data_IF_936202547762
#
_entry.id   IF_936202547762
#
_cell.length_a   1.000
_cell.length_b   1.000
_cell.length_c   1.000
_cell.angle_alpha   90.00
_cell.angle_beta   90.00
_cell.angle_gamma   90.00
#
_symmetry.space_group_name_H-M   'P 1'
#
loop_
_entity.id
_entity.type
_entity.pdbx_description
1 polymer ?
#
# COMPACT_ATOMS: atom_id res chain seq x y z
N UNK A 1 0.07 -31.95 24.37
CA UNK A 1 1.85 -31.19 23.94
C UNK A 1 0.87 -30.08 23.04
N UNK A 2 1.72 -29.37 23.84
CA UNK A 2 1.29 -27.53 22.55
C UNK A 2 2.27 -27.32 21.69
N UNK A 3 1.41 -27.17 21.06
CA UNK A 3 1.85 -26.46 19.85
C UNK A 3 1.93 -25.06 19.51
N UNK A 4 3.02 -24.77 20.42
CA UNK A 4 3.85 -23.29 20.43
C UNK A 4 4.02 -23.29 18.58
N UNK A 5 3.34 -21.88 18.04
CA UNK A 5 3.72 -21.84 16.90
C UNK A 5 5.06 -21.75 16.86
N UNK A 6 5.52 -22.07 15.77
CA UNK A 6 7.48 -22.23 15.26
C UNK A 6 7.41 -20.82 14.71
N UNK A 7 7.70 -19.58 15.35
CA UNK A 7 8.02 -18.35 14.80
C UNK A 7 9.29 -18.24 13.69
N UNK A 8 8.62 -18.12 12.06
CA UNK A 8 9.38 -18.39 11.34
C UNK A 8 10.25 -16.87 11.35
N UNK A 9 11.27 -17.26 11.22
CA UNK A 9 12.41 -16.49 11.91
C UNK A 9 12.77 -15.80 10.63
N UNK A 10 12.12 -14.24 9.94
CA UNK A 10 12.36 -13.69 9.18
C UNK A 10 13.11 -11.98 9.71
N UNK A 11 14.22 -12.12 9.91
CA UNK A 11 14.44 -10.40 10.30
C UNK A 11 14.67 -9.75 9.43
N UNK A 12 14.00 -8.07 9.70
CA UNK A 12 15.03 -7.12 8.86
C UNK A 12 16.45 -7.04 9.06
N UNK A 13 17.45 -6.63 8.01
CA UNK A 13 18.28 -6.04 8.23
C UNK A 13 17.95 -4.78 7.31
N UNK A 14 18.69 -3.72 8.61
CA UNK A 14 18.85 -2.60 8.05
C UNK A 14 20.12 -2.22 8.14
N UNK A 15 20.56 -1.33 7.08
CA UNK A 15 22.03 -0.74 7.45
C UNK A 15 21.79 0.82 7.09
N UNK A 16 22.16 1.95 7.70
CA UNK A 16 22.07 3.06 7.85
C UNK A 16 23.12 3.38 7.10
N UNK A 17 23.30 4.15 6.18
CA UNK A 17 24.36 4.96 5.04
C UNK A 17 24.30 6.85 5.22
N UNK A 18 22.83 6.79 5.14
CA UNK A 18 22.56 8.57 5.05
C UNK A 18 23.17 8.95 6.57
N UNK A 19 22.97 10.24 6.90
CA UNK A 19 23.57 10.47 7.97
C UNK A 19 22.45 10.24 9.20
N UNK A 20 21.42 9.67 9.10
CA UNK A 20 20.41 9.29 10.07
C UNK A 20 19.76 8.88 9.51
N UNK A 21 19.63 6.99 10.03
CA UNK A 21 18.67 6.32 9.05
C UNK A 21 17.56 6.81 9.61
N UNK A 22 16.46 6.73 8.17
CA UNK A 22 14.77 7.15 8.37
C UNK A 22 14.19 5.89 8.33
N UNK A 23 14.91 4.82 7.13
CA UNK A 23 14.12 3.44 7.11
C UNK A 23 13.71 2.52 8.48
N UNK A 24 12.47 2.49 8.40
CA UNK A 24 11.85 1.68 9.74
C UNK A 24 11.55 0.51 9.07
N UNK A 25 11.38 -0.81 9.52
CA UNK A 25 10.50 -2.07 9.31
C UNK A 25 10.13 -2.91 10.26
N UNK A 26 8.85 -3.50 10.12
CA UNK A 26 7.71 -4.30 11.25
C UNK A 26 7.63 -5.62 10.80
N UNK A 27 7.50 -7.08 11.36
CA UNK A 27 7.17 -7.96 11.48
C UNK A 27 6.19 -8.31 12.54
N UNK A 28 5.25 -8.64 12.44
CA UNK A 28 3.94 -9.30 13.50
C UNK A 28 3.07 -10.07 13.13
N UNK A 29 2.95 -11.19 13.63
CA UNK A 29 1.52 -11.89 13.68
C UNK A 29 0.63 -11.22 14.63
N UNK A 30 -0.75 -11.29 13.98
CA UNK A 30 -1.87 -10.45 14.65
C UNK A 30 -3.19 -11.15 14.65
N UNK A 31 -4.08 -11.16 15.55
CA UNK A 31 -5.37 -12.13 15.41
C UNK A 31 -6.57 -10.92 15.11
N UNK A 32 -7.77 -10.88 14.20
CA UNK A 32 -8.17 -10.15 13.98
C UNK A 32 -9.58 -10.97 15.13
N UNK A 33 -10.37 -10.12 16.17
CA UNK A 33 -11.14 -10.79 17.13
C UNK A 33 -12.69 -10.14 16.73
N UNK A 34 -13.41 -11.22 16.49
CA UNK A 34 -14.66 -10.84 16.26
C UNK A 34 -15.55 -9.58 16.93
N UNK A 35 -16.11 -8.61 16.33
CA UNK A 35 -17.03 -7.85 17.24
C UNK A 35 -17.98 -8.58 18.04
N UNK A 36 -17.98 -8.30 19.73
CA UNK A 36 -18.81 -8.83 20.35
C UNK A 36 -20.02 -7.75 19.80
N UNK A 37 -20.89 -8.48 19.85
CA UNK A 37 -22.54 -8.49 19.03
C UNK A 37 -23.50 -8.06 20.39
N UNK A 38 -22.62 -7.01 21.45
CA UNK A 38 -22.97 -6.34 22.55
C UNK A 38 -24.65 -5.34 22.32
N UNK A 39 -25.38 -5.81 22.39
CA UNK A 39 -26.90 -5.30 21.98
C UNK A 39 -26.53 -3.60 23.29
N UNK A 40 -26.02 -2.77 22.78
CA UNK A 40 -26.02 -1.72 23.80
C UNK A 40 -27.17 -0.88 23.46
N UNK A 41 -27.82 -1.31 23.96
CA UNK A 41 -29.80 -0.18 24.36
C UNK A 41 -28.71 0.93 25.60
N UNK A 42 -29.03 2.20 24.93
CA UNK A 42 -28.40 3.23 25.41
C UNK A 42 -29.45 3.88 26.91
N UNK A 43 -28.52 3.05 27.82
CA UNK A 43 -28.47 3.27 29.43
C UNK A 43 -28.25 4.83 29.34
N UNK A 44 -28.62 5.60 29.69
CA UNK A 44 -29.38 7.09 30.32
C UNK A 44 -27.63 7.06 31.17
N UNK A 45 -26.73 7.89 30.78
CA UNK A 45 -26.04 8.59 31.42
C UNK A 45 -26.38 9.46 32.88
N UNK A 46 -26.34 8.98 33.59
CA UNK A 46 -26.42 9.76 35.24
C UNK A 46 -25.30 10.21 35.49
N UNK A 47 -24.92 11.02 36.05
CA UNK A 47 -23.91 11.81 36.40
C UNK A 47 -23.92 11.26 38.46
N UNK A 48 -22.91 11.10 38.33
CA UNK A 48 -22.45 11.67 39.81
C UNK A 48 -20.61 10.72 40.41
N UNK A 49 -20.12 11.19 41.01
CA UNK A 49 -19.19 11.35 41.96
C UNK A 49 -17.91 9.77 42.17
N UNK A 50 -17.47 9.59 42.17
CA UNK A 50 -16.38 8.48 43.37
C UNK A 50 -16.52 7.75 44.34
N UNK A 51 -16.24 7.05 44.21
CA UNK A 51 -15.25 6.23 45.61
C UNK A 51 -14.53 5.16 45.33
N UNK A 52 -13.35 5.35 46.75
CA UNK A 52 -12.44 4.52 46.72
C UNK A 52 -12.74 3.21 46.50
N UNK A 53 -11.29 2.02 46.76
CA UNK A 53 -11.60 1.22 46.56
C UNK A 53 -12.10 -0.16 47.69
N UNK A 54 -12.48 -1.34 47.05
CA UNK A 54 -12.00 -3.00 47.52
C UNK A 54 -12.03 -3.89 46.91
N UNK A 55 -11.23 -5.00 46.79
CA UNK A 55 -11.06 -5.98 45.78
C UNK A 55 -12.34 -6.92 45.88
N UNK A 56 -13.02 -7.46 45.17
CA UNK A 56 -12.95 -8.70 44.84
C UNK A 56 -13.22 -9.73 43.68
N UNK A 57 -12.80 -10.76 43.72
CA UNK A 57 -12.78 -12.00 42.48
C UNK A 57 -12.40 -11.42 41.25
N UNK A 58 -11.55 -12.65 41.15
CA UNK A 58 -10.95 -12.68 40.25
C UNK A 58 -11.59 -14.57 39.33
N UNK A 59 -13.33 -13.68 38.57
CA UNK A 59 -13.86 -14.98 37.92
C UNK A 59 -12.76 -15.14 36.71
N UNK A 60 -12.66 -16.40 36.66
CA UNK A 60 -12.01 -17.41 35.63
C UNK A 60 -13.07 -17.29 34.57
N UNK A 61 -13.35 -16.68 33.75
CA UNK A 61 -13.98 -17.14 32.58
C UNK A 61 -13.22 -17.42 31.62
N UNK A 62 -12.97 -19.23 32.13
CA UNK A 62 -12.72 -19.82 31.35
C UNK A 62 -13.92 -20.23 30.10
N UNK A 63 -13.62 -20.36 28.81
CA UNK A 63 -14.26 -20.99 27.63
C UNK A 63 -15.75 -19.54 26.99
N UNK A 64 -15.14 -18.68 26.31
CA UNK A 64 -15.53 -18.73 24.81
C UNK A 64 -14.66 -18.61 23.97
N UNK A 65 -14.29 -19.87 22.89
CA UNK A 65 -13.59 -19.45 22.03
C UNK A 65 -14.47 -18.55 20.96
N UNK A 66 -13.65 -17.29 21.29
CA UNK A 66 -13.67 -16.19 20.01
C UNK A 66 -13.14 -16.34 19.01
N UNK A 67 -13.98 -16.70 17.87
CA UNK A 67 -12.63 -16.88 16.67
C UNK A 67 -12.54 -15.54 15.92
N UNK A 68 -11.03 -16.17 16.07
CA UNK A 68 -9.91 -15.56 15.76
C UNK A 68 -9.20 -15.48 14.33
N UNK A 69 -9.35 -14.50 13.49
CA UNK A 69 -8.70 -15.05 12.10
C UNK A 69 -7.49 -14.58 12.18
N UNK A 70 -6.18 -15.23 12.25
CA UNK A 70 -4.65 -14.18 12.14
C UNK A 70 -4.61 -14.23 11.19
N UNK A 71 -3.37 -13.57 11.17
CA UNK A 71 -2.63 -12.95 9.90
C UNK A 71 -1.20 -12.32 10.01
N UNK A 72 -0.40 -12.79 9.44
CA UNK A 72 1.29 -12.21 9.28
C UNK A 72 1.06 -11.36 8.70
N UNK A 73 2.44 -9.90 9.10
CA UNK A 73 1.89 -8.44 8.11
C UNK A 73 3.66 -8.54 8.06
N UNK A 74 4.49 -8.05 7.24
CA UNK A 74 5.58 -7.47 7.35
C UNK A 74 5.65 -6.33 6.44
N UNK A 75 6.09 -5.41 6.86
CA UNK A 75 6.42 -3.83 5.80
C UNK A 75 7.99 -3.20 6.60
N UNK A 76 8.16 -2.18 5.18
CA UNK A 76 9.11 -1.40 5.03
C UNK A 76 8.59 -0.63 4.47
N UNK A 77 9.44 0.66 5.36
CA UNK A 77 9.01 2.14 5.02
C UNK A 77 10.38 3.11 4.96
N UNK A 78 10.25 2.96 3.72
CA UNK A 78 11.55 4.04 3.62
C UNK A 78 11.39 5.51 4.20
N UNK A 79 11.99 6.78 4.80
CA UNK A 79 11.20 7.39 5.73
C UNK A 79 12.18 9.03 4.40
N UNK A 80 11.49 9.78 4.68
CA UNK A 80 12.87 10.66 4.30
C UNK A 80 11.99 12.22 4.76
N UNK A 81 13.08 12.89 5.24
CA UNK A 81 12.97 14.25 5.76
C UNK A 81 12.68 14.25 7.06
N UNK A 82 12.80 13.46 7.76
CA UNK A 82 12.59 12.85 9.11
C UNK A 82 11.87 11.64 9.51
N UNK A 83 12.28 11.05 10.27
CA UNK A 83 11.92 9.83 10.83
C UNK A 83 10.19 9.34 10.89
N UNK A 84 9.60 10.60 11.53
CA UNK A 84 8.85 10.36 12.18
C UNK A 84 7.07 9.67 11.66
N UNK A 85 7.49 9.88 10.41
CA UNK A 85 6.08 9.26 9.51
C UNK A 85 6.25 7.79 10.04
N UNK A 86 7.08 7.53 9.23
CA UNK A 86 8.21 5.90 9.23
C UNK A 86 7.67 4.93 10.37
N UNK A 87 8.28 5.74 11.93
CA UNK A 87 8.18 5.41 12.96
C UNK A 87 6.82 5.25 13.49
N UNK A 88 5.80 6.35 13.18
CA UNK A 88 4.77 6.11 13.65
C UNK A 88 3.80 5.28 12.88
N UNK A 89 3.84 4.55 11.27
CA UNK A 89 3.45 3.95 10.48
C UNK A 89 3.85 2.58 10.73
N UNK A 90 5.52 2.39 10.87
CA UNK A 90 5.48 1.01 11.55
C UNK A 90 4.85 0.40 13.10
N UNK A 91 4.51 1.49 13.86
CA UNK A 91 3.91 0.91 14.96
C UNK A 91 2.81 0.71 14.99
N UNK A 92 2.11 1.56 13.64
CA UNK A 92 0.14 1.52 13.60
C UNK A 92 -0.19 1.17 12.51
N UNK A 93 -0.10 1.14 11.22
CA UNK A 93 -0.47 0.47 10.03
C UNK A 93 -1.01 -0.96 9.95
N UNK A 94 -0.47 -1.47 10.83
CA UNK A 94 -0.64 -2.91 10.68
C UNK A 94 -2.27 -3.14 11.61
N UNK A 95 -2.36 -2.16 12.75
CA UNK A 95 -3.25 -1.77 13.83
C UNK A 95 -4.98 -1.45 13.01
N UNK A 96 -4.51 -0.36 11.96
CA UNK A 96 -5.26 -0.16 10.96
C UNK A 96 -6.32 -0.95 10.09
N UNK A 97 -5.26 -1.76 9.25
CA UNK A 97 -5.45 -3.23 8.44
C UNK A 97 -6.30 -4.35 9.62
N UNK A 98 -6.10 -4.48 10.58
CA UNK A 98 -6.61 -5.49 11.58
C UNK A 98 -8.28 -5.03 12.00
N UNK A 99 -8.36 -3.51 12.16
CA UNK A 99 -9.21 -2.70 12.27
C UNK A 99 -10.74 -3.23 11.16
N UNK A 100 -10.22 -2.65 9.90
CA UNK A 100 -10.73 -2.82 8.31
C UNK A 100 -10.98 -4.48 8.28
N UNK A 101 -10.10 -5.46 8.89
CA UNK A 101 -10.19 -7.12 8.59
C UNK A 101 -11.54 -7.08 9.59
N UNK A 102 -11.37 -6.89 10.14
CA UNK A 102 -12.74 -6.76 11.65
C UNK A 102 -14.08 -6.73 10.84
N UNK A 103 -14.01 -5.93 9.90
CA UNK A 103 -15.63 -5.13 9.78
C UNK A 103 -16.00 -6.50 8.37
N UNK A 104 -14.84 -6.63 7.85
CA UNK A 104 -15.60 -7.99 6.51
C UNK A 104 -15.42 -9.71 7.33
N UNK A 105 -14.60 -9.40 8.21
CA UNK A 105 -14.45 -11.29 9.11
C UNK A 105 -15.40 -11.99 9.13
N UNK A 106 -16.14 -12.07 9.56
CA UNK A 106 -17.56 -12.72 8.89
C UNK A 106 -17.66 -13.20 8.07
N UNK A 107 -17.64 -12.36 6.77
CA UNK A 107 -17.48 -12.69 5.48
C UNK A 107 -16.16 -14.07 5.03
N UNK A 108 -15.40 -13.08 5.40
CA UNK A 108 -13.67 -13.88 5.14
C UNK A 108 -14.12 -15.19 5.66
N UNK A 109 -14.54 -15.57 6.69
CA UNK A 109 -14.36 -16.57 7.32
C UNK A 109 -15.53 -17.85 7.37
N UNK A 110 -16.22 -17.30 6.60
CA UNK A 110 -17.55 -17.82 6.55
C UNK A 110 -17.73 -18.70 5.36
N UNK A 111 -17.72 -20.22 4.92
CA UNK A 111 -17.48 -20.39 3.64
C UNK A 111 -18.75 -20.18 2.66
N UNK A 112 -18.52 -19.41 1.61
CA UNK A 112 -19.56 -19.40 0.17
C UNK A 112 -20.88 -18.55 1.03
N UNK A 113 -20.32 -17.64 1.77
CA UNK A 113 -21.14 -16.59 2.09
C UNK A 113 -20.23 -15.53 1.03
N UNK A 114 -21.40 -14.73 0.51
CA UNK A 114 -21.06 -13.35 -0.29
C UNK A 114 -21.38 -12.33 0.07
N UNK A 115 -20.53 -11.16 -0.34
CA UNK A 115 -20.34 -10.15 0.62
C UNK A 115 -21.80 -9.26 0.22
N UNK A 116 -22.93 -9.15 1.26
CA UNK A 116 -23.75 -8.28 1.22
C UNK A 116 -23.81 -7.00 0.48
N UNK A 117 -24.41 -6.38 -0.65
CA UNK A 117 -24.16 -5.06 -1.49
C UNK A 117 -24.44 -4.19 -0.44
N UNK A 118 -25.35 -4.11 0.61
CA UNK A 118 -26.00 -3.25 1.74
C UNK A 118 -26.38 -4.04 2.97
N UNK A 119 -25.25 -3.86 3.80
CA UNK A 119 -25.48 -4.04 5.38
C UNK A 119 -26.74 -3.57 5.87
N UNK A 120 -27.17 -4.91 6.44
CA UNK A 120 -28.94 -4.21 7.07
C UNK A 120 -29.98 -5.21 5.76
N UNK A 121 -29.62 -5.37 4.60
CA UNK A 121 -30.44 -5.91 3.54
C UNK A 121 -30.65 -7.35 3.92
N UNK A 122 -31.58 -7.99 3.67
CA UNK A 122 -32.04 -9.51 3.97
C UNK A 122 -31.34 -10.04 2.65
N UNK A 123 -30.72 -10.90 2.59
CA UNK A 123 -30.17 -11.34 1.32
C UNK A 123 -31.39 -11.96 0.38
N UNK A 124 -31.53 -11.27 -0.75
CA UNK A 124 -32.21 -11.87 -1.97
C UNK A 124 -31.96 -13.12 -2.40
N UNK A 125 -32.97 -14.63 -1.37
CA UNK A 125 -33.23 -15.58 -1.46
C UNK A 125 -32.84 -15.39 -2.85
N UNK A 126 -32.04 -16.47 -3.93
CA UNK A 126 -31.66 -16.85 -4.93
C UNK A 126 -31.90 -17.88 -5.45
N UNK A 127 -32.86 -18.77 -4.43
CA UNK A 127 -33.15 -20.32 -4.35
C UNK A 127 -34.68 -20.36 -4.41
N UNK A 128 -35.42 -19.12 -5.00
CA UNK A 128 -37.30 -19.35 -5.41
C UNK A 128 -37.02 -19.32 -7.11
N UNK A 129 -37.47 -20.06 -7.23
CA UNK A 129 -37.73 -20.24 -8.96
C UNK A 129 -38.78 -19.63 -9.78
N UNK A 130 -38.93 -19.13 -10.43
CA UNK A 130 -39.07 -18.13 -11.67
C UNK A 130 -40.13 -17.60 -11.29
N UNK A 131 -40.95 -17.81 -10.05
CA UNK A 131 -42.58 -17.92 -9.86
C UNK A 131 -42.90 -16.05 -9.25
N UNK A 132 -41.94 -15.99 -8.56
CA UNK A 132 -42.01 -15.04 -7.17
C UNK A 132 -40.94 -13.83 -7.49
N UNK A 133 -40.65 -13.00 -8.30
CA UNK A 133 -40.24 -11.60 -8.61
C UNK A 133 -41.29 -10.29 -9.02
N UNK A 134 -42.15 -10.37 -7.67
CA UNK A 134 -43.04 -9.50 -7.53
C UNK A 134 -43.58 -9.19 -6.08
N UNK A 135 -43.03 -8.48 -5.49
CA UNK A 135 -43.67 -7.58 -4.63
C UNK A 135 -42.30 -7.10 -3.36
N UNK A 136 -41.34 -6.28 -3.18
CA UNK A 136 -40.91 -5.43 -2.48
C UNK A 136 -39.66 -4.68 -3.13
N UNK A 137 -40.07 -3.68 -3.63
CA UNK A 137 -39.16 -2.51 -3.28
C UNK A 137 -40.03 -1.04 -4.14
N UNK A 138 -40.89 -0.29 -3.47
CA UNK A 138 -41.71 0.78 -3.75
C UNK A 138 -41.85 1.26 -2.49
N UNK A 139 -40.79 2.02 -2.04
CA UNK A 139 -40.75 2.85 -0.38
C UNK A 139 -40.08 4.23 -1.01
N UNK A 140 -40.60 4.69 -1.66
CA UNK A 140 -40.69 6.16 -1.61
C UNK A 140 -40.92 6.66 -2.91
N UNK A 141 -42.43 7.06 -3.10
CA UNK A 141 -42.78 8.31 -3.47
C UNK A 141 -44.55 8.42 -2.47
N UNK A 142 -44.49 8.58 -1.53
CA UNK A 142 -45.70 9.16 -1.25
C UNK A 142 -45.99 10.88 -1.45
N UNK A 143 -46.74 10.50 -2.83
CA UNK A 143 -47.29 12.27 -2.70
C UNK A 143 -47.15 12.90 -4.75
N UNK A 144 -48.73 11.93 -4.84
CA UNK A 144 -49.61 12.53 -5.73
C UNK A 144 -50.24 11.42 -6.64
N UNK A 145 -51.59 12.52 -6.24
CA UNK A 145 -52.93 11.85 -6.59
C UNK A 145 -53.06 11.99 -8.60
N UNK A 146 -53.48 10.80 -8.78
CA UNK A 146 -54.14 11.26 -9.83
C UNK A 146 -53.74 10.02 -11.35
N UNK A 147 -53.78 9.06 -12.15
CA UNK A 147 -54.61 8.53 -12.91
C UNK A 147 -54.63 6.86 -13.37
N UNK A 148 -55.25 6.52 -14.25
CA UNK A 148 -54.76 5.31 -14.73
C UNK A 148 -55.00 4.92 -16.07
N UNK A 149 -53.80 4.29 -16.08
CA UNK A 149 -53.18 3.71 -17.86
C UNK A 149 -51.96 4.28 -18.25
N UNK A 150 -51.33 2.78 -18.29
CA UNK A 150 -50.20 3.20 -18.98
C UNK A 150 -49.36 1.35 -19.01
N UNK A 151 -49.63 0.32 -19.77
CA UNK A 151 -49.28 -0.96 -20.00
C UNK A 151 -47.43 -1.12 -20.73
N UNK A 152 -46.64 -0.44 -19.59
CA UNK A 152 -45.17 -0.65 -20.32
C UNK A 152 -44.35 -0.05 -18.89
N UNK A 153 -44.49 -0.94 -17.54
CA UNK A 153 -42.96 -1.02 -16.77
C UNK A 153 -41.96 -0.68 -17.48
N UNK A 154 -41.13 0.47 -16.86
CA UNK A 154 -39.87 0.25 -18.07
C UNK A 154 -39.02 -1.10 -16.95
N UNK A 155 -38.86 -1.89 -18.12
CA UNK A 155 -37.80 -3.24 -17.61
C UNK A 155 -36.72 -2.32 -17.17
N UNK A 156 -35.97 -2.27 -16.17
CA UNK A 156 -35.10 -2.49 -15.67
C UNK A 156 -33.83 -2.45 -15.97
N UNK A 157 -32.80 -1.94 -17.23
CA UNK A 157 -32.22 -2.68 -18.00
C UNK A 157 -30.44 -2.55 -17.48
N UNK A 158 -30.80 -2.23 -16.41
CA UNK A 158 -29.08 -1.77 -15.74
C UNK A 158 -29.34 -2.51 -14.47
N UNK A 159 -29.92 -3.84 -14.24
CA UNK A 159 -29.36 -4.92 -12.75
C UNK A 159 -28.48 -5.98 -12.71
N UNK A 160 -27.53 -5.37 -13.41
CA UNK A 160 -26.45 -6.76 -13.08
C UNK A 160 -25.50 -6.22 -12.01
N UNK A 161 -25.64 -7.11 -10.45
CA UNK A 161 -25.09 -7.07 -9.40
C UNK A 161 -23.76 -7.62 -10.02
N UNK A 162 -22.32 -6.89 -9.46
CA UNK A 162 -20.70 -6.61 -9.58
C UNK A 162 -20.76 -7.78 -8.24
N UNK A 163 -20.04 -9.30 -8.62
CA UNK A 163 -19.98 -10.26 -8.21
C UNK A 163 -18.10 -9.65 -6.97
N UNK A 164 -18.41 -9.37 -5.91
CA UNK A 164 -17.06 -9.12 -5.22
C UNK A 164 -16.55 -10.05 -4.39
N UNK A 165 -15.67 -10.59 -4.74
CA UNK A 165 -14.36 -11.47 -3.94
C UNK A 165 -14.10 -11.12 -3.04
N UNK A 166 -13.44 -12.61 -1.99
CA UNK A 166 -13.00 -12.57 -0.63
C UNK A 166 -11.53 -11.37 -0.66
N UNK A 167 -11.14 -11.98 -1.97
CA UNK A 167 -9.91 -10.79 -2.17
C UNK A 167 -10.10 -9.56 -2.01
N UNK A 168 -11.20 -8.95 -2.56
CA UNK A 168 -11.31 -7.48 -3.01
C UNK A 168 -11.55 -6.71 -1.88
N UNK A 169 -12.15 -7.49 -0.71
CA UNK A 169 -12.54 -6.80 0.67
C UNK A 169 -11.37 -7.04 0.91
N UNK A 170 -10.36 -7.99 1.20
CA UNK A 170 -9.31 -7.44 1.91
C UNK A 170 -8.17 -6.13 1.43
N UNK A 171 -8.38 -6.69 -0.01
CA UNK A 171 -7.63 -5.46 -0.74
C UNK A 171 -8.29 -3.71 -0.09
N UNK A 172 -9.49 -3.69 -0.47
CA UNK A 172 -10.29 -2.70 0.35
C UNK A 172 -9.76 -2.34 1.55
N UNK A 173 -9.70 -3.43 2.37
CA UNK A 173 -9.31 -3.41 3.91
C UNK A 173 -7.90 -2.48 4.30
N UNK A 174 -7.25 -2.99 3.06
CA UNK A 174 -5.52 -2.28 2.97
C UNK A 174 -5.47 -0.93 2.72
N UNK A 175 -6.28 -0.83 1.56
CA UNK A 175 -6.16 1.04 1.06
C UNK A 175 -6.93 1.66 1.76
N UNK A 176 -8.23 1.44 2.66
CA UNK A 176 -8.05 2.18 3.33
C UNK A 176 -7.58 2.40 4.81
N UNK A 177 -7.09 1.19 5.44
CA UNK A 177 -6.09 1.51 6.12
C UNK A 177 -5.07 2.43 6.40
N UNK A 178 -4.15 2.80 4.85
CA UNK A 178 -3.75 3.68 4.47
C UNK A 178 -4.09 4.64 4.44
N UNK A 179 -5.33 5.13 4.01
CA UNK A 179 -6.13 6.29 3.92
C UNK A 179 -6.10 6.80 5.78
N UNK A 180 -6.54 5.85 6.69
CA UNK A 180 -6.87 6.14 7.66
C UNK A 180 -5.65 6.63 8.78
N UNK A 181 -4.05 5.84 8.27
CA UNK A 181 -2.50 6.14 9.08
C UNK A 181 -2.36 7.13 8.51
N UNK A 182 -2.53 8.03 7.03
CA UNK A 182 -2.33 8.94 6.51
C UNK A 182 -2.96 9.89 7.04
N UNK A 183 -4.54 10.44 7.52
CA UNK A 183 -5.15 10.62 8.26
C UNK A 183 -5.17 11.03 9.70
N UNK A 184 -4.42 9.95 10.38
CA UNK A 184 -4.04 9.60 11.88
C UNK A 184 -2.56 10.69 11.67
N UNK A 185 -1.85 10.26 11.26
CA UNK A 185 -0.21 11.23 10.59
C UNK A 185 -0.98 12.65 10.40
N UNK A 186 -1.60 13.20 9.98
CA UNK A 186 -2.17 14.56 9.50
C UNK A 186 -2.54 15.34 10.89
N UNK A 187 -3.33 14.26 11.50
CA UNK A 187 -4.15 14.80 12.86
C UNK A 187 -2.66 15.05 13.95
N UNK A 188 -1.98 14.24 14.32
CA UNK A 188 -1.37 13.88 15.17
C UNK A 188 0.04 15.15 15.21
N UNK A 189 0.54 15.04 13.93
CA UNK A 189 1.33 15.52 13.34
C UNK A 189 2.08 16.95 14.52
N UNK A 190 0.93 18.10 14.55
CA UNK A 190 1.33 18.87 15.32
C UNK A 190 1.82 18.63 16.89
N UNK A 191 0.88 17.76 17.76
CA UNK A 191 0.58 17.48 18.87
C UNK A 191 2.18 16.88 19.15
N UNK A 192 2.83 15.87 18.40
CA UNK A 192 3.43 14.84 18.67
C UNK A 192 5.01 15.39 17.66
N UNK A 193 5.06 15.97 16.84
CA UNK A 193 6.23 16.91 16.25
C UNK A 193 6.84 15.78 15.49
N UNK A 194 5.44 15.06 14.65
CA UNK A 194 5.63 14.14 13.10
C UNK A 194 6.04 14.50 12.08
N UNK A 195 7.63 14.62 11.57
CA UNK A 195 8.32 14.87 11.01
C UNK A 195 8.08 14.10 9.29
N UNK A 196 8.50 13.91 8.34
CA UNK A 196 8.75 13.51 7.52
C UNK A 196 7.74 13.15 6.51
N UNK A 197 8.44 12.28 5.54
CA UNK A 197 6.94 11.35 4.67
C UNK A 197 7.65 10.03 4.56
N UNK A 198 7.27 9.20 4.27
CA UNK A 198 7.88 7.73 4.07
C UNK A 198 6.97 7.23 2.76
N UNK A 199 7.98 6.05 2.21
CA UNK A 199 7.40 4.98 1.54
C UNK A 199 6.50 3.99 2.10
N UNK A 200 5.86 3.17 1.20
CA UNK A 200 5.28 2.02 2.67
C UNK A 200 4.91 0.48 1.89
N UNK A 201 5.68 -0.35 2.34
CA UNK A 201 5.55 -1.69 1.43
C UNK A 201 4.98 -2.66 2.52
N UNK A 202 3.78 -3.05 2.22
CA UNK A 202 3.59 -3.83 3.45
C UNK A 202 3.16 -5.45 2.42
N UNK A 203 3.13 -6.31 3.48
CA UNK A 203 2.96 -7.51 3.10
C UNK A 203 2.08 -8.11 3.80
N UNK A 204 0.72 -8.52 3.80
CA UNK A 204 -0.14 -9.13 4.06
C UNK A 204 -0.61 -10.76 3.90
N UNK A 205 -0.43 -12.06 4.70
CA UNK A 205 -0.61 -13.50 4.76
C UNK A 205 -1.91 -13.58 5.34
N UNK A 206 -3.00 -13.64 4.36
CA UNK A 206 -4.14 -13.91 5.29
C UNK A 206 -4.99 -14.89 3.90
N UNK A 207 -5.20 -16.00 4.58
CA UNK A 207 -5.98 -16.97 4.17
C UNK A 207 -5.57 -17.88 2.53
N UNK A 208 -4.34 -18.48 2.99
CA UNK A 208 -3.55 -18.41 1.51
C UNK A 208 -3.13 -18.01 0.61
N UNK A 209 -3.47 -16.25 0.91
CA UNK A 209 -3.30 -15.50 -0.08
C UNK A 209 -1.89 -14.12 0.43
N UNK A 210 -0.85 -13.85 -0.21
CA UNK A 210 -0.40 -12.53 0.26
C UNK A 210 -0.95 -11.56 -0.76
N UNK A 211 -0.98 -10.11 0.39
CA UNK A 211 -1.34 -9.45 -0.42
C UNK A 211 -0.47 -8.32 0.03
N UNK A 212 0.35 -7.67 -1.49
CA UNK A 212 1.37 -6.80 -1.16
C UNK A 212 0.82 -5.30 -1.64
N UNK A 213 0.79 -4.32 -0.77
CA UNK A 213 0.40 -3.24 -0.95
C UNK A 213 1.71 -2.16 -1.02
N UNK A 214 1.83 -1.38 -1.92
CA UNK A 214 2.79 -0.18 -2.31
C UNK A 214 2.62 1.15 -2.30
N UNK A 215 2.84 1.77 -1.56
CA UNK A 215 2.53 3.11 -1.83
C UNK A 215 4.23 3.93 -2.03
N UNK A 216 5.26 3.93 -2.70
CA UNK A 216 6.45 4.57 -3.13
C UNK A 216 7.37 3.84 -4.03
N UNK A 217 8.60 3.54 -3.91
CA UNK A 217 9.68 3.60 -4.85
C UNK A 217 10.31 2.14 -4.00
N UNK A 218 9.90 1.76 -2.82
CA UNK A 218 10.35 0.62 -2.54
C UNK A 218 9.31 -0.89 -2.94
N UNK A 219 10.03 -1.85 -3.46
CA UNK A 219 9.75 -2.77 -4.28
C UNK A 219 10.17 -4.20 -3.54
N UNK A 220 9.44 -4.93 -4.02
CA UNK A 220 9.21 -6.76 -3.47
C UNK A 220 9.34 -7.25 -4.94
N UNK A 221 9.83 -8.31 -4.58
CA UNK A 221 10.10 -9.66 -6.14
C UNK A 221 9.95 -11.09 -5.34
N UNK A 222 8.99 -12.03 -6.06
CA UNK A 222 9.23 -13.52 -5.58
C UNK A 222 10.10 -13.94 -6.36
N UNK A 223 11.06 -14.77 -5.71
CA UNK A 223 11.83 -15.75 -6.64
C UNK A 223 11.58 -16.93 -6.15
N UNK A 224 10.65 -17.44 -7.15
CA UNK A 224 10.45 -19.14 -7.39
C UNK A 224 10.68 -19.89 -8.31
N UNK A 225 11.47 -20.94 -7.88
CA UNK A 225 12.21 -22.18 -8.98
C UNK A 225 12.84 -21.60 -10.01
N UNK A 226 13.99 -20.63 -9.36
CA UNK A 226 14.57 -19.44 -9.96
C UNK A 226 14.27 -18.41 -11.26
N UNK A 227 12.61 -18.66 -11.22
CA UNK A 227 12.31 -17.37 -11.94
C UNK A 227 12.18 -16.44 -10.95
N UNK A 228 11.88 -14.69 -11.34
CA UNK A 228 11.65 -13.75 -10.74
C UNK A 228 9.71 -13.17 -11.09
N UNK A 229 9.32 -13.09 -10.14
CA UNK A 229 7.96 -12.56 -10.45
C UNK A 229 7.69 -11.35 -9.43
N UNK A 230 7.75 -10.49 -10.15
CA UNK A 230 7.33 -8.48 -9.63
C UNK A 230 6.02 -9.05 -8.96
N UNK A 231 6.09 -8.34 -7.53
CA UNK A 231 4.63 -8.68 -7.11
C UNK A 231 4.44 -6.98 -6.17
N UNK A 232 5.00 -6.12 -6.81
CA UNK A 232 5.08 -4.47 -6.33
C UNK A 232 5.24 -4.42 -7.97
N UNK A 233 4.55 -2.66 -8.08
CA UNK A 233 5.14 -1.73 -8.79
C UNK A 233 5.45 -0.46 -7.91
N UNK A 234 6.49 0.25 -8.58
CA UNK A 234 6.93 1.46 -7.95
C UNK A 234 6.65 2.67 -8.43
N UNK A 235 6.19 3.71 -7.80
CA UNK A 235 5.62 4.79 -8.23
C UNK A 235 6.27 6.18 -7.79
N UNK A 236 7.04 6.43 -9.04
CA UNK A 236 8.03 7.84 -9.53
C UNK A 236 7.42 8.53 -10.21
N UNK A 237 7.78 9.42 -10.51
CA UNK A 237 6.91 10.57 -10.98
C UNK A 237 6.91 10.48 -12.53
N UNK A 238 7.81 9.37 -13.50
CA UNK A 238 7.79 8.57 -14.80
C UNK A 238 6.18 7.70 -15.01
N UNK A 239 6.81 6.84 -13.95
CA UNK A 239 5.47 5.88 -14.08
C UNK A 239 3.97 6.41 -13.93
N UNK A 240 4.49 7.42 -12.98
CA UNK A 240 2.66 7.63 -12.57
C UNK A 240 2.18 9.01 -13.42
N UNK A 241 3.28 9.43 -14.64
CA UNK A 241 3.01 10.78 -15.04
C UNK A 241 1.67 11.11 -15.55
N UNK A 242 0.62 10.14 -16.34
CA UNK A 242 -0.34 10.46 -16.44
C UNK A 242 -1.37 10.54 -15.71
N UNK A 243 -1.05 10.02 -14.55
CA UNK A 243 -2.24 10.44 -13.01
C UNK A 243 -1.87 12.01 -13.00
N UNK A 244 -0.57 12.49 -13.02
CA UNK A 244 -0.60 13.48 -12.12
C UNK A 244 -0.41 14.18 -13.15
N UNK A 245 -0.19 14.55 -14.83
CA UNK A 245 -0.76 15.47 -15.63
C UNK A 245 -2.33 15.12 -15.60
N UNK A 246 -2.98 14.18 -15.65
CA UNK A 246 -4.72 14.70 -15.62
C UNK A 246 -5.31 14.74 -14.61
N UNK A 247 -4.28 14.76 -13.49
CA UNK A 247 -4.65 15.88 -11.80
C UNK A 247 -4.45 17.20 -12.04
N UNK A 248 -3.35 17.64 -12.60
CA UNK A 248 -2.77 19.38 -13.04
C UNK A 248 -3.89 19.64 -13.80
N UNK A 249 -4.69 18.76 -14.81
CA UNK A 249 -5.28 19.25 -16.10
C UNK A 249 -6.78 19.39 -15.39
N UNK A 250 -6.96 18.44 -14.68
CA UNK A 250 -8.51 18.87 -14.08
C UNK A 250 -8.48 19.92 -12.89
N UNK A 251 -7.55 20.06 -12.24
CA UNK A 251 -7.53 21.24 -11.18
C UNK A 251 -5.87 22.19 -11.44
N UNK A 252 -5.99 22.76 -12.32
CA UNK A 252 -4.88 23.65 -12.62
C UNK A 252 -4.69 24.18 -11.78
N UNK A 253 -5.61 24.78 -10.72
CA UNK A 253 -5.13 25.60 -9.11
C UNK A 253 -3.73 25.29 -8.93
N UNK A 254 -3.40 23.76 -9.15
CA UNK A 254 -2.72 22.78 -8.01
C UNK A 254 -1.10 23.64 -8.42
N UNK A 255 -1.06 23.99 -9.76
CA UNK A 255 0.10 24.23 -10.32
C UNK A 255 0.36 25.43 -10.06
N UNK A 256 -0.34 26.44 -9.19
CA UNK A 256 -0.12 28.11 -8.44
C UNK A 256 0.01 29.04 -10.12
N UNK A 257 -0.15 28.55 -11.29
CA UNK A 257 -0.08 29.03 -12.71
C UNK A 257 1.27 29.11 -12.98
N UNK A 258 2.53 28.73 -12.43
CA UNK A 258 3.91 28.46 -12.35
C UNK A 258 4.32 27.58 -13.10
N UNK A 259 3.59 26.07 -13.12
CA UNK A 259 3.75 24.71 -13.67
C UNK A 259 2.46 24.46 -14.68
N UNK A 260 3.28 23.82 -15.75
CA UNK A 260 2.29 23.41 -16.99
C UNK A 260 2.32 21.56 -16.55
N UNK A 261 1.47 20.92 -17.10
CA UNK A 261 1.13 19.89 -17.04
C UNK A 261 1.64 19.26 -18.61
N UNK A 262 1.57 19.99 -19.36
CA UNK A 262 2.05 19.45 -20.38
C UNK A 262 3.65 18.78 -20.46
N UNK A 263 3.91 17.83 -21.02
CA UNK A 263 5.10 17.65 -21.24
C UNK A 263 5.93 17.87 -22.65
N UNK A 264 7.40 18.91 -22.41
CA UNK A 264 8.38 19.18 -23.48
C UNK A 264 9.92 18.32 -23.44
N UNK A 265 10.25 17.80 -24.45
CA UNK A 265 11.31 17.13 -24.48
C UNK A 265 12.24 17.70 -23.51
N UNK A 266 12.45 18.94 -23.35
CA UNK A 266 13.45 20.04 -23.05
C UNK A 266 12.51 21.15 -22.39
N UNK A 267 12.93 22.02 -21.46
CA UNK A 267 12.75 23.36 -20.92
C UNK A 267 12.66 23.97 -22.51
N UNK A 268 11.62 24.79 -22.78
CA UNK A 268 11.02 25.91 -23.77
C UNK A 268 11.94 27.21 -23.16
N UNK A 269 12.31 27.92 -24.45
CA UNK A 269 13.05 29.03 -24.71
C UNK A 269 11.89 30.36 -24.92
N UNK A 270 11.99 31.39 -24.83
CA UNK A 270 10.93 32.50 -24.80
C UNK A 270 11.44 32.90 -26.56
N UNK A 271 12.12 32.53 -26.84
CA UNK A 271 12.82 32.95 -28.48
C UNK A 271 12.24 31.61 -29.51
N UNK A 272 11.23 30.57 -28.61
CA UNK A 272 10.54 29.54 -29.20
C UNK A 272 9.26 29.71 -29.87
N UNK A 273 8.62 30.59 -28.55
CA UNK A 273 7.22 30.79 -28.66
C UNK A 273 6.38 30.93 -30.34
N UNK A 274 5.82 30.63 -30.77
CA UNK A 274 5.51 30.64 -32.08
C UNK A 274 5.86 29.16 -32.99
N UNK A 275 7.15 28.99 -32.55
CA UNK A 275 7.47 27.72 -33.15
C UNK A 275 6.73 26.33 -33.09
N UNK A 276 6.97 24.85 -33.61
CA UNK A 276 6.22 24.03 -33.54
C UNK A 276 7.38 23.26 -32.53
N UNK A 277 6.82 22.56 -31.19
CA UNK A 277 7.80 21.76 -31.00
C UNK A 277 6.98 20.35 -30.18
N UNK A 278 7.57 19.11 -30.01
CA UNK A 278 7.22 17.93 -29.50
C UNK A 278 6.59 18.28 -28.12
N UNK A 279 5.66 17.75 -27.92
CA UNK A 279 4.77 17.73 -26.73
C UNK A 279 4.03 16.22 -26.51
N UNK A 280 3.77 15.99 -25.20
CA UNK A 280 2.56 15.55 -24.76
C UNK A 280 1.70 15.53 -23.76
N UNK A 281 0.25 15.11 -23.51
CA UNK A 281 -0.51 15.08 -22.58
C UNK A 281 -0.72 13.80 -21.61
N UNK A 282 -1.25 14.13 -20.87
CA UNK A 282 -2.06 13.09 -19.90
C UNK A 282 -3.15 11.80 -20.95
N UNK A 283 -3.50 12.49 -21.96
CA UNK A 283 -4.08 11.23 -22.60
C UNK A 283 -3.12 10.39 -23.45
N UNK A 284 -1.77 10.88 -23.75
CA UNK A 284 -0.78 10.47 -25.19
C UNK A 284 0.06 9.67 -24.22
N UNK A 285 0.25 8.63 -25.35
CA UNK A 285 1.42 7.71 -24.94
C UNK A 285 2.86 7.80 -25.51
N UNK A 286 2.44 8.27 -27.18
CA UNK A 286 3.65 9.01 -27.97
C UNK A 286 3.47 10.73 -27.76
N UNK A 287 4.10 11.29 -28.90
CA UNK A 287 4.73 12.80 -28.63
C UNK A 287 3.87 13.10 -30.27
N UNK A 288 3.51 14.80 -29.97
CA UNK A 288 2.93 14.88 -31.30
C UNK A 288 3.42 16.56 -31.23
N UNK A 289 3.26 17.10 -32.57
CA UNK A 289 3.58 18.77 -32.77
C UNK A 289 2.47 19.55 -31.99
N UNK A 290 2.83 20.43 -31.37
CA UNK A 290 2.34 21.61 -31.07
C UNK A 290 3.03 22.95 -31.36
N UNK A 291 2.09 24.05 -32.03
CA UNK A 291 2.74 25.42 -31.83
C UNK A 291 2.84 26.00 -30.21
N UNK A 292 3.91 26.51 -29.80
CA UNK A 292 4.51 26.81 -28.23
C UNK A 292 3.96 28.73 -28.79
N UNK A 293 3.16 28.69 -27.00
CA UNK A 293 2.88 29.82 -26.89
C UNK A 293 3.33 29.94 -25.16
N UNK A 294 3.27 31.25 -24.51
CA UNK A 294 3.71 31.53 -23.48
C UNK A 294 3.34 31.07 -22.20
N UNK A 295 2.09 30.65 -22.43
CA UNK A 295 1.74 29.47 -20.96
C UNK A 295 2.90 28.21 -21.47
N UNK A 296 3.37 27.83 -22.06
CA UNK A 296 4.79 26.67 -22.35
C UNK A 296 5.76 27.04 -21.58
N UNK A 297 5.66 28.35 -21.38
CA UNK A 297 7.03 28.75 -20.47
C UNK A 297 7.20 28.64 -18.83
N UNK A 298 5.75 27.60 -18.80
CA UNK A 298 5.86 27.43 -17.10
C UNK A 298 6.86 26.19 -16.92
N UNK A 299 7.00 26.07 -15.52
CA UNK A 299 7.97 24.72 -15.10
C UNK A 299 7.35 23.68 -15.49
N UNK A 300 7.81 22.16 -16.11
CA UNK A 300 7.17 20.98 -16.35
C UNK A 300 6.63 20.62 -14.79
N UNK A 301 5.45 19.83 -14.93
CA UNK A 301 5.14 18.85 -13.63
C UNK A 301 5.89 17.94 -13.37
N UNK A 302 6.55 17.14 -14.14
CA UNK A 302 7.59 16.37 -13.82
C UNK A 302 9.22 17.13 -14.12
N UNK A 303 9.70 16.99 -13.59
CA UNK A 303 11.07 17.78 -13.13
C UNK A 303 12.51 17.14 -13.49
N UNK A 304 13.63 16.68 -14.15
CA UNK A 304 14.31 15.84 -14.03
C UNK A 304 13.63 14.26 -15.11
N UNK A 305 14.82 13.23 -14.79
CA UNK A 305 14.52 12.06 -15.50
C UNK A 305 15.17 10.78 -14.70
N UNK A 306 14.18 9.73 -14.99
CA UNK A 306 14.62 8.76 -13.92
C UNK A 306 14.59 8.74 -12.18
N UNK A 307 16.19 8.53 -12.19
CA UNK A 307 16.06 8.51 -10.45
C UNK A 307 16.22 10.19 -10.23
N UNK A 308 15.85 11.19 -10.76
CA UNK A 308 16.36 12.53 -10.52
C UNK A 308 14.71 13.40 -11.15
N UNK A 309 13.76 12.46 -11.19
CA UNK A 309 12.97 13.15 -11.55
C UNK A 309 12.05 13.87 -10.17
N UNK A 310 11.17 14.41 -10.20
CA UNK A 310 11.09 15.22 -9.19
C UNK A 310 9.27 15.80 -9.54
N UNK A 311 8.17 15.42 -8.81
CA UNK A 311 7.07 16.27 -8.81
C UNK A 311 7.47 17.70 -8.68
N UNK A 312 7.16 18.88 -8.96
CA UNK A 312 7.17 19.83 -8.85
C UNK A 312 8.68 20.71 -8.46
N UNK A 313 9.42 19.67 -9.19
CA UNK A 313 10.98 19.82 -8.29
C UNK A 313 11.08 19.63 -7.09
N UNK A 314 10.36 18.63 -6.43
CA UNK A 314 10.17 18.75 -4.90
C UNK A 314 10.11 17.49 -4.62
N UNK A 315 9.75 16.42 -4.89
CA UNK A 315 9.73 15.38 -4.54
C UNK A 315 9.53 14.04 -5.46
N UNK A 316 10.49 13.13 -4.62
CA UNK A 316 11.03 11.87 -5.67
C UNK A 316 10.27 10.78 -5.73
N UNK A 317 8.67 10.78 -5.47
CA UNK A 317 7.81 9.63 -4.64
C UNK A 317 6.54 10.32 -5.23
N UNK A 318 5.69 10.10 -5.77
CA UNK A 318 4.93 9.75 -6.04
C UNK A 318 2.79 9.18 -5.06
N UNK A 319 3.42 8.28 -4.49
CA UNK A 319 2.55 7.82 -3.17
C UNK A 319 3.82 7.48 -1.81
N UNK A 320 2.72 7.57 -0.94
CA UNK A 320 3.55 7.54 -0.08
C UNK A 320 2.85 8.16 1.60
N UNK A 321 3.19 7.90 2.76
CA UNK A 321 2.17 8.70 3.77
C UNK A 321 3.15 9.68 4.40
N UNK A 322 1.98 10.82 5.15
CA UNK A 322 3.22 12.07 5.66
C UNK A 322 3.17 13.28 4.27
N UNK A 323 4.30 13.98 4.49
CA UNK A 323 4.31 15.11 3.58
C UNK A 323 3.33 15.86 3.64
N UNK A 324 2.32 16.21 4.43
CA UNK A 324 0.96 17.01 4.54
C UNK A 324 1.06 18.49 4.20
N UNK A 325 2.30 19.16 4.74
CA UNK A 325 2.66 20.70 4.42
C UNK A 325 3.87 20.59 3.67
N UNK A 326 4.41 19.23 2.93
CA UNK A 326 5.50 19.39 1.73
C UNK A 326 5.07 20.86 0.57
N UNK A 327 5.83 21.82 0.35
CA UNK A 327 5.45 23.12 -0.68
C UNK A 327 6.50 22.76 -1.41
N UNK A 328 6.02 22.93 -2.27
CA UNK A 328 7.26 23.54 -3.51
C UNK A 328 7.87 25.04 -3.05
N UNK A 329 9.48 24.72 -3.19
CA UNK A 329 10.77 25.40 -2.45
C UNK A 329 10.19 27.16 -3.16
N UNK A 330 10.04 27.85 -1.63
CA UNK A 330 10.18 29.39 -2.06
C UNK A 330 8.85 29.90 -2.81
N UNK A 331 7.23 28.45 -2.41
CA UNK A 331 6.40 28.67 -3.12
C UNK A 331 5.05 28.29 -2.07
N UNK A 332 3.56 29.06 -2.41
CA UNK A 332 2.45 28.57 -1.69
C UNK A 332 2.28 26.92 -2.41
N UNK A 333 2.34 26.44 -3.28
CA UNK A 333 2.16 25.10 -3.97
C UNK A 333 2.38 24.31 -3.17
N UNK A 334 1.51 23.40 -2.83
CA UNK A 334 1.17 21.87 -1.80
C UNK A 334 1.91 21.10 -3.06
N UNK A 335 2.75 19.81 -2.18
CA UNK A 335 2.75 18.75 -2.96
C UNK A 335 1.65 18.11 -2.91
N UNK A 336 0.96 17.61 -1.98
CA UNK A 336 -0.70 16.97 -1.56
C UNK A 336 -1.50 17.84 -2.91
N UNK A 337 -2.14 17.50 -3.57
CA UNK A 337 -3.11 16.33 -3.47
C UNK A 337 -1.99 15.07 -5.06
N UNK A 338 -0.63 15.76 -5.56
CA UNK A 338 0.04 14.95 -6.24
C UNK A 338 0.71 13.71 -5.84
N UNK A 339 1.26 13.66 -4.49
CA UNK A 339 1.51 12.57 -3.57
C UNK A 339 0.51 11.86 -2.73
N UNK A 340 0.24 10.70 -3.58
CA UNK A 340 -1.51 9.60 -2.99
C UNK A 340 -0.81 8.80 -1.98
N UNK A 341 -1.75 8.83 -0.37
CA UNK A 341 -1.09 7.97 0.51
C UNK A 341 -1.96 6.66 -0.07
N UNK A 342 -2.33 6.21 -1.42
CA UNK A 342 -3.42 4.99 -1.81
C UNK A 342 -2.46 4.34 -2.08
N UNK A 343 -2.32 2.50 -1.64
CA UNK A 343 -1.34 1.87 -2.12
C UNK A 343 -2.02 1.36 -3.69
N UNK A 344 -0.72 0.47 -4.06
CA UNK A 344 -1.73 -0.36 -5.19
C UNK A 344 -1.34 -1.72 -4.42
N UNK A 345 -2.05 -2.73 -4.62
CA UNK A 345 -2.55 -4.14 -3.90
C UNK A 345 -2.47 -4.89 -5.01
N UNK A 346 -0.93 -6.06 -4.76
CA UNK A 346 -1.53 -6.91 -6.36
C UNK A 346 -1.40 -8.23 -4.88
N UNK A 347 -1.98 -9.27 -5.70
CA UNK A 347 -2.90 -10.81 -4.79
C UNK A 347 -1.74 -11.71 -5.48
N UNK A 348 -0.86 -12.15 -4.26
CA UNK A 348 0.23 -13.72 -4.87
C UNK A 348 -1.06 -14.64 -4.23
N UNK A 349 -1.33 -15.52 -5.21
CA UNK A 349 -2.56 -16.81 -4.11
C UNK A 349 -1.53 -18.03 -3.79
N UNK A 350 -0.84 -17.24 -2.71
CA UNK A 350 0.27 -18.38 -2.34
C UNK A 350 -0.07 -20.25 -2.00
N UNK A 351 -1.29 -20.14 -1.57
CA UNK A 351 -1.48 -21.65 -1.32
C UNK A 351 -1.49 -22.75 -2.55
N UNK A 352 -1.67 -21.98 -3.61
CA UNK A 352 -2.42 -22.25 -5.36
C UNK A 352 -1.06 -23.11 -5.79
N UNK A 353 0.13 -22.54 -4.94
CA UNK A 353 1.23 -23.15 -5.92
C UNK A 353 2.47 -24.03 -4.65
N UNK A 354 2.69 -25.00 -4.88
CA UNK A 354 4.42 -25.71 -3.74
C UNK A 354 5.62 -24.68 -4.23
N UNK A 355 5.99 -24.63 -2.83
CA UNK A 355 7.31 -23.63 -2.84
C UNK A 355 8.24 -24.74 -1.49
N UNK A 356 9.54 -24.24 -2.61
CA UNK A 356 10.91 -25.00 -1.74
C UNK A 356 11.14 -24.42 -0.55
N UNK A 357 12.36 -24.46 -0.43
CA UNK A 357 12.88 -24.13 0.79
C UNK A 357 14.08 -22.77 0.16
N UNK A 358 14.01 -22.78 -1.23
CA UNK A 358 14.79 -21.78 -2.02
C UNK A 358 13.96 -20.60 -2.40
N UNK A 359 12.50 -20.96 -2.19
CA UNK A 359 11.42 -20.02 -2.94
C UNK A 359 10.82 -19.37 -1.84
N UNK A 360 11.35 -17.56 -2.19
CA UNK A 360 11.51 -16.59 -1.33
C UNK A 360 10.44 -14.90 -1.44
N UNK A 361 10.20 -14.31 -1.03
CA UNK A 361 9.78 -13.40 -0.86
C UNK A 361 10.44 -11.82 -0.74
N UNK A 362 10.96 -11.63 -1.34
CA UNK A 362 11.98 -10.76 -0.90
C UNK A 362 11.59 -9.15 -1.03
N UNK A 363 11.94 -8.06 0.07
CA UNK A 363 11.35 -6.66 -0.19
C UNK A 363 12.83 -6.15 0.20
N UNK A 364 12.67 -5.11 -0.39
CA UNK A 364 13.76 -3.80 -0.08
C UNK A 364 13.16 -2.74 -0.19
N UNK A 365 13.69 -1.56 0.39
CA UNK A 365 13.89 -0.23 0.00
C UNK A 365 14.83 0.28 -1.56
N UNK A 366 14.77 1.41 -2.09
CA UNK A 366 14.93 1.99 -2.84
C UNK A 366 17.02 2.01 -2.86
N UNK A 367 17.42 1.89 -1.76
CA UNK A 367 18.69 1.95 -1.61
C UNK A 367 19.53 0.38 -1.68
N UNK A 368 18.47 -0.98 -2.03
CA UNK A 368 18.84 -1.94 -2.35
C UNK A 368 18.36 -1.70 -4.05
N UNK A 369 17.47 -1.52 -4.67
CA UNK A 369 16.83 -1.48 -5.92
C UNK A 369 17.60 -0.30 -6.89
N UNK A 370 18.35 0.74 -6.20
CA UNK A 370 18.78 1.90 -6.64
C UNK A 370 20.14 1.11 -8.00
N UNK A 371 21.08 0.16 -6.89
CA UNK A 371 21.89 -0.32 -6.95
C UNK A 371 22.15 -1.97 -7.73
N UNK A 372 21.45 -2.68 -7.46
CA UNK A 372 20.92 -4.16 -8.05
C UNK A 372 19.63 -4.45 -8.95
N UNK A 373 19.67 -4.76 -10.15
CA UNK A 373 18.34 -5.04 -10.88
C UNK A 373 18.00 -6.43 -10.05
N UNK A 374 16.06 -6.52 -10.53
CA UNK A 374 15.73 -7.57 -9.61
C UNK A 374 16.51 -9.36 -10.07
N UNK A 375 17.28 -9.50 -11.04
CA UNK A 375 17.95 -10.64 -11.41
C UNK A 375 18.97 -10.35 -10.78
N UNK A 376 19.89 -9.78 -10.55
CA UNK A 376 21.29 -9.15 -9.71
C UNK A 376 20.69 -9.77 -8.02
N UNK A 377 19.74 -9.43 -7.48
CA UNK A 377 19.26 -9.79 -6.70
C UNK A 377 18.67 -11.50 -6.39
N UNK A 378 18.11 -11.74 -7.41
CA UNK A 378 17.50 -13.14 -7.74
C UNK A 378 18.81 -14.08 -7.29
N UNK A 379 19.86 -14.09 -8.30
CA UNK A 379 21.01 -14.48 -8.54
C UNK A 379 21.89 -14.35 -7.17
N UNK A 380 21.83 -13.36 -6.21
CA UNK A 380 22.55 -13.49 -5.36
C UNK A 380 21.80 -14.35 -3.93
N UNK A 381 20.89 -13.79 -3.84
CA UNK A 381 19.72 -14.96 -2.93
C UNK A 381 19.81 -16.42 -3.14
N UNK A 382 19.57 -16.61 -4.54
CA UNK A 382 19.43 -18.35 -5.08
C UNK A 382 20.79 -18.87 -4.69
N UNK A 383 22.17 -18.31 -5.35
CA UNK A 383 23.56 -18.22 -4.50
C UNK A 383 23.71 -18.82 -3.58
N UNK A 384 23.31 -17.95 -2.50
CA UNK A 384 23.66 -17.68 -1.13
C UNK A 384 22.65 -18.85 -0.21
N UNK A 385 21.54 -19.03 -0.88
CA UNK A 385 20.68 -20.39 -0.26
C UNK A 385 21.21 -21.92 -0.98
N UNK A 386 21.35 -21.34 -1.83
CA UNK A 386 21.83 -22.91 -2.61
C UNK A 386 23.30 -23.56 -2.12
N UNK A 387 24.00 -22.56 -0.91
CA UNK A 387 24.82 -23.34 -0.55
C UNK A 387 24.99 -23.36 1.00
N UNK A 388 23.82 -23.04 1.53
CA UNK A 388 23.29 -23.42 2.89
C UNK A 388 22.68 -24.46 2.99
N UNK A 389 22.69 -24.83 4.30
CA UNK A 389 21.53 -26.10 4.88
C UNK A 389 20.43 -25.38 4.94
N UNK A 390 19.23 -26.08 3.70
CA UNK A 390 17.66 -25.79 3.85
C UNK A 390 17.12 -25.87 5.12
N UNK A 391 17.77 -26.93 6.19
CA UNK A 391 17.33 -26.61 7.63
C UNK A 391 17.48 -25.55 8.41
N UNK A 392 18.70 -24.53 8.02
CA UNK A 392 19.22 -23.66 8.60
C UNK A 392 17.92 -21.99 9.02
N UNK A 393 17.50 -22.32 10.27
CA UNK A 393 16.56 -21.11 9.83
C UNK A 393 17.11 -19.67 9.77
N UNK A 394 18.38 -19.95 10.01
CA UNK A 394 19.44 -18.38 10.19
C UNK A 394 19.11 -18.40 8.58
N UNK A 395 19.30 -18.62 7.65
CA UNK A 395 20.01 -18.65 6.03
C UNK A 395 19.11 -18.06 5.49
N UNK A 396 18.00 -17.64 5.74
CA UNK A 396 17.51 -16.46 5.67
C UNK A 396 17.76 -14.85 5.91
N UNK A 397 18.03 -14.95 6.61
CA UNK A 397 18.32 -13.65 7.75
C UNK A 397 20.23 -13.27 7.16
N UNK A 398 20.50 -14.51 6.95
CA UNK A 398 21.73 -13.70 6.48
C UNK A 398 22.48 -13.26 5.01
N UNK A 399 21.05 -14.40 4.20
CA UNK A 399 20.94 -13.67 2.98
C UNK A 399 20.50 -12.45 2.86
N UNK A 400 19.68 -11.97 3.32
CA UNK A 400 19.48 -10.44 3.39
C UNK A 400 20.66 -9.59 3.74
N UNK A 401 21.71 -9.79 4.98
CA UNK A 401 22.59 -9.81 5.39
C UNK A 401 23.95 -9.53 4.00
N UNK A 402 23.96 -10.60 3.46
CA UNK A 402 24.90 -10.49 2.42
C UNK A 402 23.99 -9.68 1.32
N UNK A 403 22.70 -9.48 0.52
CA UNK A 403 22.09 -8.72 0.08
C UNK A 403 22.56 -6.78 0.05
N UNK A 404 22.47 -6.47 1.69
CA UNK A 404 22.81 -5.77 1.43
C UNK A 404 23.66 -5.31 1.86
N UNK A 405 25.07 -6.12 1.95
CA UNK A 405 26.55 -5.61 1.67
C UNK A 405 26.90 -5.68 0.48
N UNK A 406 26.13 -6.64 -0.60
CA UNK A 406 26.42 -6.21 -2.26
C UNK A 406 26.01 -4.94 -2.39
N UNK A 407 24.59 -4.54 -1.99
CA UNK A 407 24.41 -3.36 -2.15
C UNK A 407 24.90 -2.29 -1.63
N UNK A 408 25.43 -2.22 -0.43
CA UNK A 408 26.58 -1.24 -0.11
C UNK A 408 27.73 -1.03 -0.31
N UNK A 409 28.51 -2.35 -1.26
CA UNK A 409 29.69 -2.35 -1.51
C UNK A 409 30.68 -1.94 -0.72
N UNK A 410 32.13 -1.69 -1.26
CA UNK A 410 32.88 -1.67 -0.52
C UNK A 410 33.70 -0.02 -0.60
N UNK A 411 34.29 0.70 0.62
CA UNK A 411 34.49 1.93 0.45
C UNK A 411 36.35 1.65 -0.77
N UNK A 412 36.06 2.10 -1.89
CA UNK A 412 37.35 2.91 -2.84
C UNK A 412 37.70 4.05 -2.70
N UNK A 413 38.72 4.76 -2.93
CA UNK A 413 39.43 5.76 -3.18
C UNK A 413 38.29 7.13 -3.61
N UNK A 414 37.54 6.12 -5.08
CA UNK A 414 36.30 6.95 -5.54
C UNK A 414 35.02 7.07 -4.96
N UNK A 415 35.03 6.21 -3.51
CA UNK A 415 33.42 6.69 -2.81
C UNK A 415 33.23 4.49 -2.83
N UNK A 416 31.97 4.73 -1.97
CA UNK A 416 31.73 2.92 -1.87
C UNK A 416 31.19 2.83 -3.81
N UNK A 417 31.56 1.45 -3.64
CA UNK A 417 31.69 0.83 -4.91
C UNK A 417 30.77 -0.95 -4.86
N UNK A 418 30.06 -1.35 -5.96
CA UNK A 418 29.69 -2.70 -5.73
C UNK A 418 30.78 -3.75 -7.07
N UNK A 419 30.17 -4.97 -6.79
CA UNK A 419 31.05 -5.98 -7.57
C UNK A 419 31.01 -5.24 -9.65
N UNK A 420 31.74 -5.37 -9.39
CA UNK A 420 32.27 -4.78 -11.19
C UNK A 420 32.94 -2.85 -11.24
N UNK A 421 32.65 -2.36 -10.57
CA UNK A 421 32.96 -0.69 -10.01
C UNK A 421 31.97 0.11 -10.48
N UNK A 422 30.77 -0.75 -10.25
CA UNK A 422 29.91 0.30 -10.58
C UNK A 422 29.46 1.03 -9.20
N UNK A 423 28.65 2.56 -8.65
CA UNK A 423 28.56 2.73 -7.63
C UNK A 423 27.69 2.26 -6.21
N UNK A 424 28.07 1.57 -5.49
CA UNK A 424 27.20 1.26 -3.97
C UNK A 424 26.27 2.07 -3.72
N UNK A 425 25.66 1.66 -2.69
CA UNK A 425 24.54 2.52 -2.72
C UNK A 425 24.94 3.50 -1.77
N UNK A 426 24.49 5.05 -1.80
CA UNK A 426 24.40 5.82 -0.84
C UNK A 426 23.31 6.60 -0.04
N UNK A 427 22.24 5.12 0.00
CA UNK A 427 21.06 5.40 0.89
C UNK A 427 21.10 4.65 2.04
N UNK A 428 19.90 4.44 2.57
CA UNK A 428 19.65 3.72 3.97
C UNK A 428 19.09 2.02 3.34
N UNK A 429 19.57 1.12 3.53
CA UNK A 429 19.28 -0.27 2.86
C UNK A 429 18.57 -0.84 4.06
N UNK A 430 17.29 -1.29 3.58
CA UNK A 430 16.47 -2.31 4.26
C UNK A 430 16.13 -3.54 3.76
N UNK A 431 16.43 -4.66 4.19
CA UNK A 431 15.71 -5.72 3.50
C UNK A 431 15.14 -6.45 4.23
N UNK A 432 13.48 -7.55 4.16
CA UNK A 432 13.36 -8.42 3.91
C UNK A 432 13.43 -10.03 2.89
N UNK A 433 14.11 -11.18 3.71
CA UNK A 433 14.00 -12.60 2.78
C UNK A 433 12.83 -13.41 3.50
N UNK A 434 11.77 -13.41 3.11
CA UNK A 434 10.97 -14.42 3.70
C UNK A 434 10.52 -15.65 2.74
N UNK A 435 10.92 -17.06 3.86
CA UNK A 435 10.61 -18.04 3.25
C UNK A 435 8.87 -18.42 2.62
N UNK A 436 8.71 -18.76 1.49
CA UNK A 436 7.00 -18.84 1.09
C UNK A 436 7.32 -20.34 1.41
N UNK A 437 7.71 -21.20 1.84
CA UNK A 437 7.33 -22.93 2.20
C UNK A 437 6.43 -23.44 3.16
N UNK A 438 6.59 -21.84 4.18
CA UNK A 438 5.57 -21.79 5.58
C UNK A 438 4.27 -21.47 5.15
N UNK A 439 3.86 -21.18 4.13
CA UNK A 439 2.65 -20.64 3.93
C UNK A 439 1.75 -21.84 3.61
N UNK A 440 1.97 -23.25 2.91
CA UNK A 440 1.60 -24.23 2.63
C UNK A 440 0.96 -25.06 3.62
N UNK A 441 1.67 -24.63 5.07
CA UNK A 441 2.06 -25.65 6.76
C UNK A 441 0.70 -24.98 7.48
N UNK A 442 0.00 -23.77 6.90
CA UNK A 442 -1.14 -22.98 8.25
C UNK A 442 -2.55 -22.90 7.86
N UNK A 443 -2.91 -24.07 7.16
CA UNK A 443 -4.08 -25.48 6.64
C UNK A 443 -4.73 -26.17 7.42
#
# INVERSE_FOLDING_TARGET
MSTEGRKVSSSVINAGKSALNEDQACCQVLRVKRRSTGTHSPSRRRRSSLPNGDGLSLKDDTDTSSEELPFHYWALFDGHAGSGVAVMASHLLHHHIALHLQEVMDILVTPGLVPPTCLGEEPVNQHLGPAQKGLSRAVSLRGAAGAPGSPHAPTARFFSEKKVSHQSLVVGAIENAFKDMDFQIEREKSVYNISGGCTALVVVYLLGNLYVGNAGDSRAIIIRSGEVIPVSSEFTPESERQRLQFLAYMQPHLLGNEFTHLEFPRRIQRREVGKRMLYRDFTMSGWAYKTIDDDDLKFPLIYGEGKKARVLATIGVTRGLGDHHLKVHDSNIFIKPFLSCCPEVQVYPLSQTEHGADDVLVLGTDGLWDVLSNQEVAEAVSGFLGNCDPDDQHRYTMAAQDLVMKARGVLKDRGWRISDDRLGSGDDISVYIIPLMYGNKQN
#
